data_IF_024691434469
#
_entry.id   IF_024691434469
#
_cell.length_a   1.000
_cell.length_b   1.000
_cell.length_c   1.000
_cell.angle_alpha   90.00
_cell.angle_beta   90.00
_cell.angle_gamma   90.00
#
_symmetry.space_group_name_H-M   'P 1'
#
loop_
_entity.id
_entity.type
_entity.pdbx_description
1 polymer ?
#
# COMPACT_ATOMS: atom_id res chain seq x y z
N UNK A 1 -25.09 -8.09 -1.37
CA UNK A 1 -24.51 -7.66 -0.06
C UNK A 1 -23.17 -7.27 -0.38
N UNK A 2 -23.67 -5.53 -0.37
CA UNK A 2 -22.29 -4.98 -0.46
C UNK A 2 -21.25 -4.94 0.87
N UNK A 3 -20.19 -5.73 0.39
CA UNK A 3 -19.34 -5.84 1.53
C UNK A 3 -18.74 -3.70 2.17
N UNK A 4 -19.30 -3.71 3.31
CA UNK A 4 -19.03 -2.43 3.88
C UNK A 4 -17.04 -1.89 3.77
N UNK A 5 -16.31 -1.29 2.89
CA UNK A 5 -15.23 -1.06 2.53
C UNK A 5 -14.69 -0.63 4.75
N UNK A 6 -13.91 -1.16 5.16
CA UNK A 6 -13.68 -0.47 6.35
C UNK A 6 -12.38 0.27 5.65
N UNK A 7 -12.81 1.82 5.90
CA UNK A 7 -11.54 2.61 5.15
C UNK A 7 -10.82 3.00 6.85
N UNK A 8 -9.30 3.06 6.59
CA UNK A 8 -8.27 2.76 7.55
C UNK A 8 -7.51 3.98 7.00
N UNK A 9 -7.55 4.95 7.99
CA UNK A 9 -7.12 6.55 7.86
C UNK A 9 -5.62 6.60 8.61
N UNK A 10 -4.83 6.38 8.05
CA UNK A 10 -3.69 6.45 9.14
C UNK A 10 -1.98 6.46 8.36
N UNK A 11 -1.06 7.74 8.91
CA UNK A 11 0.11 7.77 8.18
C UNK A 11 1.07 6.57 8.64
N UNK A 12 2.06 6.23 7.36
CA UNK A 12 3.08 5.32 8.03
C UNK A 12 3.71 5.07 6.33
N UNK A 13 5.34 4.22 6.99
CA UNK A 13 6.30 4.21 6.36
C UNK A 13 6.39 2.43 5.54
N UNK A 14 7.04 2.66 4.10
CA UNK A 14 7.19 1.57 3.34
C UNK A 14 8.73 1.34 4.11
N UNK A 15 8.34 -0.30 4.59
CA UNK A 15 9.04 -0.91 4.78
C UNK A 15 9.27 -1.65 3.65
N UNK A 16 9.00 -2.56 3.28
CA UNK A 16 8.98 -3.39 1.71
C UNK A 16 7.76 -3.23 1.21
N UNK A 17 8.13 -3.80 -0.59
CA UNK A 17 7.52 -3.71 -1.54
C UNK A 17 7.69 -5.08 -2.15
N UNK A 18 6.58 -6.17 -2.61
CA UNK A 18 7.16 -7.43 -2.89
C UNK A 18 6.40 -7.58 -4.37
N UNK A 19 6.47 -7.55 -5.26
CA UNK A 19 5.68 -8.12 -6.36
C UNK A 19 5.16 -9.45 -6.03
N UNK A 20 3.55 -8.43 -6.58
CA UNK A 20 2.94 -10.01 -6.96
C UNK A 20 1.81 -9.82 -7.73
N UNK A 21 1.33 -11.11 -8.50
CA UNK A 21 0.67 -11.40 -9.31
C UNK A 21 1.18 -10.34 -10.50
N UNK A 22 0.40 -10.23 -11.47
CA UNK A 22 0.74 -9.40 -12.82
C UNK A 22 1.10 -7.93 -12.53
N UNK A 23 -0.16 -7.39 -11.96
CA UNK A 23 -0.11 -5.66 -11.53
C UNK A 23 0.03 -5.24 -10.26
N UNK A 24 0.01 -6.18 -9.35
CA UNK A 24 -0.29 -6.01 -8.15
C UNK A 24 1.09 -5.68 -7.35
N UNK A 25 1.17 -5.05 -6.23
CA UNK A 25 2.12 -4.87 -4.98
C UNK A 25 1.44 -5.36 -3.73
N UNK A 26 2.63 -6.13 -2.74
CA UNK A 26 2.44 -6.40 -1.33
C UNK A 26 3.45 -5.53 -1.01
N UNK A 27 2.70 -4.48 -0.08
CA UNK A 27 3.38 -3.71 0.90
C UNK A 27 3.27 -3.85 2.33
N UNK A 28 4.63 -4.01 2.93
CA UNK A 28 4.61 -3.60 4.17
C UNK A 28 4.93 -2.28 4.95
N UNK A 29 3.67 -1.82 5.80
CA UNK A 29 4.26 -0.84 6.22
C UNK A 29 3.84 -0.23 7.83
N UNK A 30 5.10 0.31 8.12
CA UNK A 30 4.77 0.74 10.15
C UNK A 30 3.77 1.90 10.14
N UNK A 31 3.06 1.72 9.99
CA UNK A 31 1.72 2.58 10.64
C UNK A 31 1.97 3.01 11.86
N UNK A 32 1.42 4.33 12.46
CA UNK A 32 1.47 5.36 13.52
C UNK A 32 0.69 4.29 14.39
N UNK A 33 -0.50 4.15 14.00
CA UNK A 33 -2.25 3.87 14.75
C UNK A 33 -2.35 2.16 14.97
N UNK A 34 -1.24 1.56 13.80
CA UNK A 34 -1.81 -0.09 13.78
C UNK A 34 -0.39 -0.63 13.92
N UNK A 35 0.59 -0.37 13.89
CA UNK A 35 1.89 -0.81 13.88
C UNK A 35 2.30 -1.15 12.72
N UNK A 36 3.14 -2.55 12.36
CA UNK A 36 3.03 -3.05 11.24
C UNK A 36 2.00 -3.50 10.57
N UNK A 37 1.71 -3.13 9.62
CA UNK A 37 0.59 -3.50 8.68
C UNK A 37 1.01 -4.03 7.12
N UNK A 38 0.40 -5.05 6.41
CA UNK A 38 0.47 -5.57 5.13
C UNK A 38 -0.57 -4.93 4.56
N UNK A 39 -0.41 -4.86 3.03
CA UNK A 39 -1.52 -4.27 1.94
C UNK A 39 -1.06 -4.36 0.66
N UNK A 40 -2.32 -4.78 0.33
CA UNK A 40 -2.31 -5.03 -1.41
C UNK A 40 -2.62 -4.08 -2.34
N UNK A 41 -1.57 -3.03 -3.01
CA UNK A 41 -1.75 -1.94 -3.85
C UNK A 41 -2.02 -2.99 -5.14
N UNK A 42 -3.02 -3.02 -5.69
CA UNK A 42 -3.97 -3.34 -7.02
C UNK A 42 -3.62 -2.87 -8.12
N UNK A 43 -2.75 -3.03 -9.08
CA UNK A 43 -2.49 -2.60 -10.06
C UNK A 43 -1.36 -1.30 -9.85
N UNK A 44 -0.70 -1.26 -8.94
CA UNK A 44 0.39 -0.23 -8.52
C UNK A 44 1.45 -0.60 -9.62
N UNK A 45 1.49 -1.57 -10.44
CA UNK A 45 2.65 -1.99 -11.06
C UNK A 45 2.24 -1.29 -12.51
N UNK A 46 0.73 -1.14 -13.15
CA UNK A 46 0.49 -1.15 -14.57
C UNK A 46 1.25 0.62 -14.86
N UNK A 47 2.02 0.22 -15.85
CA UNK A 47 2.48 1.42 -16.84
C UNK A 47 1.93 2.93 -16.69
N UNK A 48 0.74 2.73 -16.46
CA UNK A 48 0.52 4.42 -16.12
C UNK A 48 -0.20 4.78 -14.29
N UNK A 49 0.00 3.80 -13.40
CA UNK A 49 -0.82 3.97 -12.30
C UNK A 49 0.38 5.49 -11.50
N UNK A 50 -0.56 5.95 -11.13
CA UNK A 50 -0.62 7.12 -10.46
C UNK A 50 0.75 6.79 -8.83
N UNK A 51 0.24 5.64 -8.75
CA UNK A 51 1.14 5.53 -7.20
C UNK A 51 2.49 4.60 -7.42
N UNK A 52 2.71 4.85 -8.92
CA UNK A 52 4.58 4.09 -8.83
C UNK A 52 5.39 4.95 -8.03
N UNK A 53 5.24 6.33 -8.09
CA UNK A 53 6.39 7.24 -6.92
C UNK A 53 5.95 7.05 -5.78
N UNK A 54 4.91 7.11 -5.70
CA UNK A 54 4.65 7.01 -4.05
C UNK A 54 4.96 5.92 -3.17
N UNK A 55 4.95 4.38 -3.51
CA UNK A 55 5.01 3.43 -3.18
C UNK A 55 6.65 2.79 -3.06
N UNK A 56 7.55 3.90 -3.30
CA UNK A 56 8.94 3.76 -3.10
C UNK A 56 9.61 3.13 -1.28
N UNK A 57 10.59 2.59 -1.19
CA UNK A 57 10.82 2.00 0.28
C UNK A 57 11.36 3.59 0.97
N UNK A 58 11.32 3.46 2.33
CA UNK A 58 11.29 4.81 3.06
C UNK A 58 9.91 5.68 2.74
N UNK A 59 9.28 5.93 2.41
CA UNK A 59 8.68 7.07 1.60
C UNK A 59 7.65 6.85 2.84
N UNK A 60 6.80 7.98 3.05
CA UNK A 60 6.18 8.01 4.12
C UNK A 60 4.90 8.31 3.05
N UNK A 61 3.71 7.47 3.52
CA UNK A 61 2.07 7.68 2.99
C UNK A 61 0.90 7.80 4.27
N UNK A 62 0.07 8.19 3.64
CA UNK A 62 -1.24 8.71 3.93
C UNK A 62 -2.30 7.44 3.69
N UNK A 63 -2.60 6.42 4.24
CA UNK A 63 -3.27 5.03 3.69
C UNK A 63 -5.37 5.71 3.74
#
# INVERSE_FOLDING_TARGET
MSEKSREIDTTGIILRKVPFKETSLIIEIFSKDYGNISVMAKGARKAKSKSIGQLELLNELEL
#
